data_IF_155362193528
#
_entry.id   IF_155362193528
#
_cell.length_a   1.000
_cell.length_b   1.000
_cell.length_c   1.000
_cell.angle_alpha   90.00
_cell.angle_beta   90.00
_cell.angle_gamma   90.00
#
_symmetry.space_group_name_H-M   'P 1'
#
loop_
_entity.id
_entity.type
_entity.pdbx_description
1 polymer ?
#
# COMPACT_ATOMS: atom_id res chain seq x y z
N UNK A 1 -15.43 5.84 0.21
CA UNK A 1 -14.79 5.95 -1.18
C UNK A 1 -13.37 4.84 -0.81
N UNK A 2 -13.19 4.11 -1.90
CA UNK A 2 -11.95 2.70 -1.27
C UNK A 2 -10.51 3.97 -1.53
N UNK A 3 -9.76 3.65 -0.99
CA UNK A 3 -8.47 4.78 -0.91
C UNK A 3 -7.39 3.68 -1.98
N UNK A 4 -6.51 4.13 -2.92
CA UNK A 4 -5.73 3.29 -3.70
C UNK A 4 -4.30 4.64 -2.91
N UNK A 5 -2.84 3.10 -2.98
CA UNK A 5 -2.08 4.11 -2.68
C UNK A 5 -0.83 3.65 -3.64
N UNK A 6 0.17 4.33 -4.24
CA UNK A 6 1.25 3.64 -4.82
C UNK A 6 2.47 3.56 -4.13
N UNK A 7 2.68 2.13 -4.24
CA UNK A 7 4.01 1.46 -3.28
C UNK A 7 5.48 2.34 -3.93
N UNK A 8 5.31 2.99 -5.29
CA UNK A 8 6.30 3.51 -5.58
C UNK A 8 6.79 4.61 -5.26
N UNK A 9 5.29 5.60 -5.17
CA UNK A 9 5.96 7.07 -4.47
C UNK A 9 5.41 7.38 -3.17
N UNK A 10 4.38 6.38 -2.83
CA UNK A 10 4.15 6.82 -1.51
C UNK A 10 2.44 7.26 -1.70
N UNK A 11 2.45 8.24 -2.52
CA UNK A 11 0.75 9.15 -2.87
C UNK A 11 -0.43 7.83 -3.06
N UNK A 12 -1.11 8.47 -2.27
CA UNK A 12 -2.60 8.32 -2.90
C UNK A 12 -2.62 8.59 -4.58
N UNK A 13 -3.28 7.35 -4.96
CA UNK A 13 -3.75 7.40 -6.51
C UNK A 13 -5.43 7.25 -6.95
N UNK A 14 -6.00 7.51 -7.62
CA UNK A 14 -7.76 7.34 -8.27
C UNK A 14 -7.51 5.71 -8.10
N UNK A 15 -8.46 5.14 -7.86
CA UNK A 15 -9.21 3.55 -8.65
C UNK A 15 -8.43 3.45 -9.62
N UNK A 16 -8.65 4.28 -10.93
CA UNK A 16 -8.31 3.79 -12.36
C UNK A 16 -6.98 3.80 -12.54
N UNK A 17 -5.90 4.21 -11.69
CA UNK A 17 -4.25 4.08 -11.71
C UNK A 17 -4.21 2.77 -11.03
N UNK A 18 -4.93 2.63 -9.89
CA UNK A 18 -4.56 1.00 -9.36
C UNK A 18 -4.85 0.02 -10.33
N UNK A 19 -6.12 0.15 -11.12
CA UNK A 19 -6.29 -1.10 -12.17
C UNK A 19 -5.42 -1.04 -13.11
N UNK A 20 -4.56 0.28 -13.80
CA UNK A 20 -3.64 0.29 -14.50
C UNK A 20 -1.97 -0.51 -14.08
N UNK A 21 -2.22 -0.12 -12.43
CA UNK A 21 -1.07 -0.40 -12.18
C UNK A 21 -0.97 -1.82 -11.02
N UNK A 22 -2.03 -2.63 -11.52
CA UNK A 22 -2.18 -3.46 -10.13
C UNK A 22 -0.65 -4.06 -9.27
N UNK A 23 0.35 -4.07 -9.76
CA UNK A 23 1.70 -4.94 -9.24
C UNK A 23 2.14 -3.81 -7.64
N UNK A 24 2.10 -2.31 -8.38
CA UNK A 24 2.47 -1.08 -7.87
C UNK A 24 1.68 -0.25 -6.57
N UNK A 25 0.21 -0.72 -6.86
CA UNK A 25 -0.58 0.08 -6.03
C UNK A 25 -1.69 -0.93 -5.18
N UNK A 26 -1.61 -0.65 -4.04
CA UNK A 26 -2.69 -1.36 -2.90
C UNK A 26 -3.92 -0.56 -3.19
N UNK A 27 -5.19 -0.98 -3.20
CA UNK A 27 -6.31 -0.27 -3.13
C UNK A 27 -6.89 -1.14 -1.46
N UNK A 28 -7.28 0.02 -0.50
CA UNK A 28 -7.63 -0.13 0.39
C UNK A 28 -9.68 -0.38 0.25
N UNK A 29 -10.28 -1.06 0.35
CA UNK A 29 -11.59 -0.99 0.46
C UNK A 29 -12.00 -0.46 1.77
N UNK A 30 -13.02 0.37 2.28
CA UNK A 30 -13.23 1.01 3.60
C UNK A 30 -13.74 -0.23 4.31
N UNK A 31 -12.74 0.01 5.32
CA UNK A 31 -13.42 -0.97 6.76
C UNK A 31 -12.10 -0.66 7.61
N UNK A 32 -11.24 0.22 7.82
CA UNK A 32 -9.76 -0.09 8.27
C UNK A 32 -9.58 1.34 8.41
N UNK A 33 -9.72 2.17 8.81
CA UNK A 33 -9.40 3.34 9.15
C UNK A 33 -8.49 2.66 10.41
N UNK A 34 -6.63 3.09 9.63
CA UNK A 34 -5.24 2.81 10.18
C UNK A 34 -5.57 3.33 11.71
N UNK A 35 -6.36 2.99 12.50
CA UNK A 35 -6.41 2.90 14.22
C UNK A 35 -5.43 2.97 15.00
N UNK A 36 -4.75 1.99 14.27
CA UNK A 36 -3.23 2.10 15.08
C UNK A 36 -1.95 2.96 14.57
N UNK A 37 -1.96 3.62 15.38
CA UNK A 37 -0.49 4.62 15.21
C UNK A 37 1.08 4.03 15.16
N UNK A 38 0.89 2.85 14.24
CA UNK A 38 1.86 2.23 13.79
C UNK A 38 2.50 2.31 12.11
N UNK A 39 3.86 1.72 12.21
CA UNK A 39 4.00 2.15 10.76
C UNK A 39 3.99 0.51 10.38
N UNK A 40 2.93 0.06 9.03
CA UNK A 40 2.47 -0.62 8.43
C UNK A 40 3.06 -1.05 7.08
N UNK A 41 4.07 -2.28 6.28
CA UNK A 41 4.10 -2.46 5.21
C UNK A 41 3.44 -3.28 4.87
N UNK A 42 2.75 -3.42 3.24
CA UNK A 42 1.73 -3.53 2.93
C UNK A 42 2.10 -4.25 1.18
N UNK A 43 2.27 -5.49 1.04
CA UNK A 43 2.72 -5.70 -0.49
C UNK A 43 1.80 -4.95 -1.33
N UNK A 44 1.75 -4.45 -2.44
CA UNK A 44 0.84 -3.96 -3.62
C UNK A 44 0.79 -5.58 -4.31
N UNK A 45 1.76 -6.15 -4.39
CA UNK A 45 1.60 -7.23 -5.64
C UNK A 45 0.19 -8.50 -4.64
N UNK A 46 0.91 -8.62 -3.20
CA UNK A 46 0.07 -9.89 -2.91
C UNK A 46 -1.46 -9.37 -2.21
N UNK A 47 -1.31 -7.59 -1.67
CA UNK A 47 -1.93 -7.47 -0.54
C UNK A 47 -1.96 -7.82 0.98
N UNK A 48 -1.12 -8.58 1.37
CA UNK A 48 -0.65 -9.06 2.80
C UNK A 48 0.32 -8.08 3.58
N UNK A 49 0.17 -7.86 4.66
CA UNK A 49 1.18 -7.24 5.11
C UNK A 49 2.35 -8.05 5.50
N UNK A 50 3.64 -7.24 5.63
CA UNK A 50 5.20 -7.67 5.48
C UNK A 50 5.73 -7.03 6.34
N UNK A 51 6.76 -7.67 6.57
CA UNK A 51 7.57 -6.88 7.84
C UNK A 51 8.54 -5.45 7.00
N UNK A 52 9.19 -4.82 7.95
CA UNK A 52 10.18 -3.46 7.46
C UNK A 52 11.32 -3.76 6.55
N UNK A 53 11.95 -5.31 6.94
CA UNK A 53 12.85 -6.03 6.07
C UNK A 53 12.75 -6.16 4.80
N UNK A 54 11.18 -7.19 4.83
CA UNK A 54 11.03 -7.19 3.45
C UNK A 54 10.25 -6.02 2.58
N UNK A 55 10.05 -4.76 2.87
CA UNK A 55 9.64 -3.75 2.65
C UNK A 55 11.22 -3.34 1.92
N UNK A 56 12.04 -3.09 2.65
CA UNK A 56 13.32 -2.36 2.03
C UNK A 56 14.17 -3.71 1.06
N UNK A 57 13.90 -4.43 1.05
CA UNK A 57 14.35 -5.77 0.09
C UNK A 57 13.03 -5.19 -1.30
N UNK A 58 12.08 -5.05 -0.99
CA UNK A 58 10.92 -4.78 -2.32
C UNK A 58 10.43 -3.64 -2.06
N UNK A 59 10.67 -1.97 -2.22
CA UNK A 59 10.44 -0.82 -1.72
C UNK A 59 9.33 -0.50 -3.13
N UNK A 60 9.95 -0.76 -4.52
CA UNK A 60 9.11 -0.54 -5.27
C UNK A 60 7.36 -1.38 -5.28
N UNK A 61 7.26 -2.52 -5.24
CA UNK A 61 6.30 -3.21 -4.71
C UNK A 61 5.49 -3.33 -3.09
N UNK A 62 6.30 -2.66 -2.50
CA UNK A 62 6.04 -2.49 -0.64
C UNK A 62 5.08 -1.33 -0.53
N UNK A 63 4.44 -1.07 0.10
CA UNK A 63 3.63 0.40 0.23
C UNK A 63 3.95 0.70 1.90
N UNK A 64 5.12 1.31 2.53
CA UNK A 64 5.28 2.14 4.25
C UNK A 64 3.71 2.88 3.98
N UNK A 65 2.83 2.57 5.64
CA UNK A 65 1.84 3.37 5.89
C UNK A 65 2.48 3.85 7.32
N UNK A 66 2.43 5.35 7.33
CA UNK A 66 2.84 5.90 8.74
C UNK A 66 1.82 6.52 9.16
N UNK A 67 1.23 5.68 10.63
CA UNK A 67 -0.04 6.20 10.73
C UNK A 67 0.11 8.09 11.56
#
# INVERSE_FOLDING_TARGET
MARSRSAVTGRYVRRSTAVRNPRTTVTEGGSGRNRGSGTHHRSAVTGRYVTSTTAARHPRTTVTERG
#
